data_IF_194332282889
#
_entry.id   IF_194332282889
#
_cell.length_a   1.000
_cell.length_b   1.000
_cell.length_c   1.000
_cell.angle_alpha   90.00
_cell.angle_beta   90.00
_cell.angle_gamma   90.00
#
_symmetry.space_group_name_H-M   'P 1'
#
loop_
_entity.id
_entity.type
_entity.pdbx_description
1 polymer ?
#
# COMPACT_ATOMS: atom_id res chain seq x y z
N UNK A 1 32.76 -38.58 -34.47
CA UNK A 1 33.14 -38.11 -32.92
C UNK A 1 32.65 -36.86 -32.68
N UNK A 2 32.32 -35.57 -33.79
CA UNK A 2 32.21 -34.37 -33.45
C UNK A 2 31.02 -34.33 -32.79
N UNK A 3 29.58 -34.98 -33.49
CA UNK A 3 28.60 -34.80 -32.86
C UNK A 3 27.99 -34.99 -31.66
N UNK A 4 29.12 -36.00 -30.83
CA UNK A 4 28.79 -36.15 -29.28
C UNK A 4 29.42 -35.34 -28.41
N UNK A 5 30.22 -34.97 -28.94
CA UNK A 5 30.90 -33.55 -28.28
C UNK A 5 30.53 -32.42 -27.66
N UNK A 6 29.26 -32.15 -28.89
CA UNK A 6 28.12 -30.75 -29.15
C UNK A 6 27.29 -31.13 -28.46
N UNK A 7 27.17 -32.22 -28.48
CA UNK A 7 25.52 -32.43 -26.97
C UNK A 7 26.60 -32.30 -25.38
N UNK A 8 27.40 -33.09 -25.33
CA UNK A 8 28.36 -32.72 -24.05
C UNK A 8 28.08 -31.26 -23.35
N UNK A 9 28.74 -30.36 -24.33
CA UNK A 9 28.89 -29.00 -24.08
C UNK A 9 27.83 -27.99 -24.11
N UNK A 10 26.25 -28.78 -24.52
CA UNK A 10 25.51 -27.95 -24.55
C UNK A 10 24.51 -28.04 -23.41
N UNK A 11 24.45 -29.62 -22.30
CA UNK A 11 24.12 -29.93 -21.86
C UNK A 11 24.92 -29.20 -20.64
N UNK A 12 26.53 -29.56 -20.30
CA UNK A 12 26.50 -28.79 -19.27
C UNK A 12 26.48 -26.83 -18.87
N UNK A 13 26.45 -26.44 -20.12
CA UNK A 13 26.42 -24.92 -20.19
C UNK A 13 24.44 -24.63 -19.81
N UNK A 14 23.11 -25.89 -19.87
CA UNK A 14 22.01 -25.97 -19.31
C UNK A 14 22.36 -26.08 -17.63
N UNK A 15 23.14 -26.87 -17.46
CA UNK A 15 23.24 -27.42 -16.01
C UNK A 15 23.93 -26.24 -14.74
N UNK A 16 24.84 -25.68 -15.83
CA UNK A 16 25.88 -24.42 -15.10
C UNK A 16 24.43 -23.03 -14.60
N UNK A 17 24.21 -23.17 -16.08
CA UNK A 17 22.78 -21.80 -15.93
C UNK A 17 21.35 -22.42 -14.88
N UNK A 18 21.22 -23.21 -14.91
CA UNK A 18 20.37 -24.09 -14.02
C UNK A 18 20.74 -23.45 -12.45
N UNK A 19 22.06 -24.63 -12.27
CA UNK A 19 22.23 -23.77 -11.27
C UNK A 19 23.01 -22.68 -10.50
N UNK A 20 23.48 -22.10 -11.52
CA UNK A 20 23.43 -20.26 -11.17
C UNK A 20 21.56 -19.42 -11.04
N UNK A 21 20.90 -19.73 -11.83
CA UNK A 21 19.69 -19.61 -11.50
C UNK A 21 18.83 -19.75 -10.13
N UNK A 22 19.14 -20.98 -10.28
CA UNK A 22 18.88 -22.15 -8.39
C UNK A 22 19.64 -21.01 -7.48
N UNK A 23 20.93 -20.86 -7.44
CA UNK A 23 21.69 -20.16 -6.51
C UNK A 23 20.67 -18.41 -6.61
N UNK A 24 20.91 -17.97 -7.02
CA UNK A 24 20.07 -16.62 -7.22
C UNK A 24 19.12 -16.68 -6.92
N UNK A 25 18.15 -17.77 -6.79
CA UNK A 25 16.88 -17.94 -6.34
C UNK A 25 17.01 -18.56 -4.65
N UNK A 26 18.05 -19.25 -4.20
CA UNK A 26 18.03 -19.54 -2.78
C UNK A 26 19.43 -18.76 -2.37
N UNK A 27 19.76 -17.24 -2.76
CA UNK A 27 19.89 -15.96 -1.45
C UNK A 27 18.51 -16.14 -0.95
N UNK A 28 18.54 -15.75 0.66
CA UNK A 28 17.82 -15.69 1.40
C UNK A 28 17.42 -13.66 0.60
N UNK A 29 16.06 -13.87 0.65
CA UNK A 29 15.86 -11.73 0.03
C UNK A 29 16.54 -11.46 1.30
N UNK A 30 17.36 -10.14 0.96
CA UNK A 30 18.22 -9.36 1.50
C UNK A 30 17.45 -8.44 2.39
N UNK A 31 15.96 -8.47 1.85
CA UNK A 31 15.01 -7.70 2.41
C UNK A 31 13.85 -8.02 3.98
N UNK A 32 14.98 -8.63 4.84
CA UNK A 32 14.10 -9.26 5.90
C UNK A 32 14.18 -7.93 6.64
N UNK A 33 13.41 -7.22 6.84
CA UNK A 33 12.74 -5.81 8.07
C UNK A 33 13.86 -5.43 8.73
N UNK A 34 14.46 -4.47 7.82
CA UNK A 34 15.03 -3.34 8.19
C UNK A 34 14.17 -2.76 9.00
N UNK A 35 14.14 -2.03 10.18
CA UNK A 35 13.15 -1.67 10.93
C UNK A 35 13.18 -0.13 10.53
N UNK A 36 13.56 0.28 9.33
CA UNK A 36 13.08 1.21 8.43
C UNK A 36 13.37 1.46 6.97
N UNK A 37 12.38 1.75 6.35
CA UNK A 37 12.68 1.72 4.83
C UNK A 37 13.23 3.24 4.15
N UNK A 38 14.08 3.15 4.10
CA UNK A 38 14.87 4.31 2.98
C UNK A 38 14.80 4.28 1.47
N UNK A 39 14.33 4.98 0.90
CA UNK A 39 13.95 4.96 -0.44
C UNK A 39 14.93 5.07 -1.22
N UNK A 40 15.76 3.73 -2.14
CA UNK A 40 16.87 4.07 -2.75
C UNK A 40 17.32 4.74 -4.00
N UNK A 41 16.15 5.47 -4.71
CA UNK A 41 16.34 6.60 -5.49
C UNK A 41 14.73 6.97 -5.57
N UNK A 42 14.80 7.88 -6.35
CA UNK A 42 13.36 8.83 -6.36
C UNK A 42 12.33 7.69 -7.51
N UNK A 43 11.58 7.66 -7.53
CA UNK A 43 10.08 6.61 -8.18
C UNK A 43 10.32 7.11 -9.66
N UNK A 44 10.26 8.11 -9.67
CA UNK A 44 10.55 8.78 -11.50
C UNK A 44 11.86 7.38 -11.92
N UNK A 45 12.62 6.89 -11.35
CA UNK A 45 13.87 6.14 -11.39
C UNK A 45 13.31 4.45 -11.81
N UNK A 46 12.13 4.20 -11.24
CA UNK A 46 11.92 3.06 -11.32
C UNK A 46 10.66 2.30 -12.02
N UNK A 47 10.61 1.45 -12.90
CA UNK A 47 9.77 0.81 -13.82
C UNK A 47 8.54 0.65 -12.71
N UNK A 48 7.33 1.57 -12.77
CA UNK A 48 6.19 1.30 -11.99
C UNK A 48 5.28 0.22 -13.11
N UNK A 49 4.88 -0.71 -12.10
CA UNK A 49 4.16 -1.97 -12.52
C UNK A 49 2.99 -1.37 -13.06
N UNK A 50 1.83 -1.23 -13.95
CA UNK A 50 0.51 -0.81 -13.67
C UNK A 50 -0.02 -1.75 -12.51
N UNK A 51 -1.38 -1.47 -11.80
CA UNK A 51 -1.85 -1.97 -11.38
C UNK A 51 -2.24 -3.57 -11.56
N UNK A 52 -2.90 -3.25 -12.87
CA UNK A 52 -3.43 -4.88 -13.48
C UNK A 52 -2.13 -5.75 -13.61
N UNK A 53 -0.51 -4.95 -13.67
CA UNK A 53 0.36 -6.19 -14.02
C UNK A 53 0.21 -6.42 -12.24
N UNK A 54 0.32 -5.48 -11.24
CA UNK A 54 0.54 -6.08 -9.87
C UNK A 54 -0.57 -6.91 -9.19
N UNK A 55 -1.69 -6.67 -9.77
CA UNK A 55 -2.39 -7.97 -9.46
C UNK A 55 -1.82 -9.39 -9.75
N UNK A 56 -1.03 -9.67 -10.66
CA UNK A 56 -0.94 -10.95 -10.78
C UNK A 56 0.11 -11.54 -10.10
N UNK A 57 -0.55 -12.64 -9.61
CA UNK A 57 0.33 -13.95 -8.62
C UNK A 57 1.56 -14.21 -8.99
N UNK A 58 2.81 -13.61 -8.35
CA UNK A 58 4.08 -13.77 -8.40
C UNK A 58 4.76 -14.84 -7.34
N UNK A 59 4.35 -14.75 -5.97
CA UNK A 59 4.97 -15.43 -5.01
C UNK A 59 3.98 -16.40 -4.06
N UNK A 60 4.27 -16.92 -3.20
CA UNK A 60 3.21 -18.06 -2.47
C UNK A 60 4.40 -17.83 -1.21
N UNK A 61 4.88 -16.67 -0.49
CA UNK A 61 5.31 -17.11 0.42
C UNK A 61 4.65 -16.12 1.84
N UNK A 62 3.59 -15.85 0.97
CA UNK A 62 2.30 -15.40 2.68
C UNK A 62 0.52 -16.22 1.83
N UNK A 63 0.07 -16.04 2.72
CA UNK A 63 -1.46 -16.82 2.87
C UNK A 63 -1.88 -15.38 2.55
N UNK A 64 -2.76 -16.14 0.57
CA UNK A 64 -3.34 -15.11 0.19
C UNK A 64 -4.56 -15.31 0.41
N UNK A 65 -5.10 -16.05 0.58
CA UNK A 65 -6.53 -16.28 1.38
C UNK A 65 -6.95 -15.26 2.48
N UNK A 66 -5.90 -14.91 3.48
CA UNK A 66 -5.66 -14.38 4.58
C UNK A 66 -5.99 -12.51 4.16
N UNK A 67 -4.61 -12.54 3.07
CA UNK A 67 -4.00 -11.04 2.93
C UNK A 67 -4.19 -10.88 1.21
N UNK A 68 -4.18 -9.78 1.40
CA UNK A 68 -4.62 -8.50 0.29
C UNK A 68 -2.70 -7.85 0.35
N UNK A 69 -2.29 -7.99 -0.51
CA UNK A 69 -0.54 -7.60 -0.70
C UNK A 69 -0.44 -7.08 -2.47
N UNK A 70 -0.44 -5.74 -2.47
CA UNK A 70 -0.52 -5.20 -3.96
C UNK A 70 0.67 -4.31 -4.13
N UNK A 71 1.60 -4.95 -5.11
CA UNK A 71 2.24 -5.99 -5.42
C UNK A 71 2.41 -6.71 -4.56
N UNK A 72 2.30 -8.38 -4.64
CA UNK A 72 2.86 -9.02 -3.93
C UNK A 72 4.09 -9.54 -3.85
N UNK A 73 5.00 -9.10 -3.86
CA UNK A 73 6.42 -8.57 -3.21
C UNK A 73 6.46 -7.48 -2.50
N UNK A 74 7.70 -7.29 -1.88
CA UNK A 74 8.63 -5.89 -1.38
C UNK A 74 9.19 -5.10 -2.67
N UNK A 75 8.42 -4.28 -2.79
CA UNK A 75 8.64 -3.19 -3.56
C UNK A 75 9.28 -1.59 -3.10
N UNK A 76 9.24 -0.88 -3.16
CA UNK A 76 10.22 0.72 -3.05
C UNK A 76 8.59 1.65 -3.15
N UNK A 77 7.20 0.66 -4.13
CA UNK A 77 6.11 1.10 -3.58
C UNK A 77 4.96 0.10 -3.35
N UNK A 78 3.73 0.28 -2.63
CA UNK A 78 2.90 -0.32 -2.08
C UNK A 78 1.35 0.10 -2.97
N UNK A 79 0.40 -0.47 -3.81
CA UNK A 79 -0.71 0.57 -3.20
C UNK A 79 -1.79 -0.46 -2.44
N UNK A 80 -1.66 -1.61 -2.24
CA UNK A 80 -2.51 -2.20 -1.03
C UNK A 80 -1.66 -3.27 -0.25
N UNK A 81 -2.23 -3.28 1.38
CA UNK A 81 -2.39 -4.09 2.37
C UNK A 81 -3.07 -4.30 3.03
N UNK A 82 -3.83 -5.40 3.32
CA UNK A 82 -4.78 -5.70 4.25
C UNK A 82 -5.46 -7.17 4.64
N UNK A 83 -6.12 -6.99 5.07
CA UNK A 83 -6.75 -8.51 5.00
C UNK A 83 -8.08 -8.67 4.42
N UNK A 84 -8.55 -9.61 3.94
CA UNK A 84 -9.34 -10.24 3.54
C UNK A 84 -11.04 -10.23 4.53
N UNK A 85 -11.87 -9.65 4.49
CA UNK A 85 -13.17 -10.08 4.68
C UNK A 85 -14.24 -9.52 3.88
N UNK A 86 -15.09 -9.50 4.59
CA UNK A 86 -17.01 -9.12 3.81
C UNK A 86 -17.27 -7.49 4.26
N UNK A 87 -16.58 -6.87 5.40
CA UNK A 87 -16.84 -5.35 5.89
C UNK A 87 -15.58 -5.00 6.32
N UNK A 88 -14.99 -4.82 5.40
CA UNK A 88 -13.60 -3.88 5.43
C UNK A 88 -13.69 -2.35 5.74
N UNK A 89 -12.77 -1.85 6.72
CA UNK A 89 -12.53 -0.59 6.59
C UNK A 89 -11.29 -0.22 6.14
N UNK A 90 -11.36 0.48 5.03
CA UNK A 90 -10.31 1.58 3.91
C UNK A 90 -9.67 2.08 4.55
N UNK A 91 -8.71 2.09 5.52
CA UNK A 91 -7.50 3.02 5.83
C UNK A 91 -6.78 3.82 4.61
N UNK A 92 -6.98 5.34 4.76
CA UNK A 92 -5.88 6.30 4.17
C UNK A 92 -5.00 6.73 5.00
N UNK A 93 -4.09 6.43 4.50
CA UNK A 93 -2.04 6.61 5.13
C UNK A 93 -2.05 7.99 4.39
N UNK A 94 -0.57 8.14 4.66
CA UNK A 94 0.27 9.44 3.92
C UNK A 94 0.96 8.63 2.58
N UNK A 95 1.57 7.36 3.20
CA UNK A 95 2.39 6.99 2.12
C UNK A 95 3.01 5.83 2.89
N UNK A 96 2.96 4.57 2.30
CA UNK A 96 3.84 3.15 2.83
C UNK A 96 5.11 2.99 3.66
N UNK A 97 5.24 1.99 5.26
CA UNK A 97 6.56 1.94 5.17
C UNK A 97 6.58 0.55 4.92
N UNK A 98 7.39 -0.24 6.26
CA UNK A 98 7.86 -1.73 5.71
C UNK A 98 7.03 -2.83 5.87
N UNK A 99 5.69 -2.47 6.68
CA UNK A 99 4.74 -3.52 6.74
C UNK A 99 4.13 -4.53 5.46
N UNK A 100 4.25 -5.63 5.70
CA UNK A 100 4.04 -6.61 5.09
C UNK A 100 2.85 -7.97 5.62
N UNK A 101 2.63 -8.65 4.50
CA UNK A 101 1.57 -9.85 5.10
C UNK A 101 2.43 -10.49 6.18
N UNK A 102 1.87 -10.73 7.59
CA UNK A 102 1.97 -11.47 8.92
C UNK A 102 3.20 -10.97 9.56
N UNK A 103 3.58 -9.13 9.10
CA UNK A 103 5.03 -8.47 9.64
C UNK A 103 4.21 -6.94 9.74
N UNK A 104 2.89 -6.81 10.34
CA UNK A 104 2.74 -5.13 10.22
C UNK A 104 3.56 -4.49 11.61
N UNK A 105 3.91 -3.38 10.86
CA UNK A 105 4.24 -2.35 11.79
C UNK A 105 3.64 -1.81 13.06
N UNK A 106 3.84 -1.01 13.69
CA UNK A 106 2.85 -0.37 14.96
C UNK A 106 1.46 0.32 14.24
N UNK A 107 1.54 1.02 13.32
CA UNK A 107 0.55 1.83 12.36
C UNK A 107 -0.35 1.06 11.84
N UNK A 108 -0.26 -0.16 11.51
CA UNK A 108 -0.93 -1.18 10.62
C UNK A 108 -1.39 -2.25 12.03
N UNK A 109 -1.32 -2.44 12.70
CA UNK A 109 -1.59 -2.69 14.16
C UNK A 109 -2.62 -2.17 14.89
N UNK A 110 -2.47 -0.83 15.04
CA UNK A 110 -3.28 -0.12 15.36
C UNK A 110 -4.48 0.20 14.21
N UNK A 111 -4.57 0.04 13.13
CA UNK A 111 -5.45 -0.16 11.90
C UNK A 111 -6.25 -0.74 12.07
N UNK A 112 -6.00 -2.33 12.52
CA UNK A 112 -6.27 -3.60 12.54
C UNK A 112 -7.23 -3.72 13.60
N UNK A 113 -6.67 -3.12 14.76
CA UNK A 113 -7.35 -2.74 16.30
C UNK A 113 -8.24 -1.96 15.91
N UNK A 114 -8.01 -0.87 15.56
CA UNK A 114 -9.71 -0.36 15.55
C UNK A 114 -10.49 -0.24 14.57
N UNK A 115 -10.52 -1.11 13.54
CA UNK A 115 -11.42 -1.31 12.53
C UNK A 115 -11.91 -3.00 13.68
N UNK A 116 -11.59 -3.27 14.16
CA UNK A 116 -12.25 -4.64 15.06
C UNK A 116 -12.69 -3.88 16.14
N UNK A 117 -12.31 -3.15 16.45
CA UNK A 117 -12.68 -2.45 17.87
C UNK A 117 -14.35 -1.08 17.32
N UNK A 118 -14.38 -1.31 15.69
CA UNK A 118 -15.21 -0.27 15.21
C UNK A 118 -16.55 -1.24 14.50
N UNK A 119 -16.22 -2.92 14.66
CA UNK A 119 -17.44 -3.86 14.03
C UNK A 119 -17.21 -4.04 12.61
N UNK A 120 -15.75 -3.47 12.09
CA UNK A 120 -15.31 -4.04 10.89
C UNK A 120 -14.43 -5.54 10.71
N UNK A 121 -15.09 -6.44 10.38
CA UNK A 121 -14.09 -7.58 10.52
C UNK A 121 -12.63 -7.81 9.71
N UNK A 122 -12.45 -6.96 8.62
CA UNK A 122 -11.02 -6.31 8.10
C UNK A 122 -10.57 -4.95 7.92
N UNK A 123 -9.60 -5.20 7.51
CA UNK A 123 -8.87 -3.67 7.32
C UNK A 123 -8.27 -3.51 5.67
N UNK A 124 -8.29 -2.53 4.86
CA UNK A 124 -7.79 -2.38 3.81
C UNK A 124 -6.50 -1.51 3.42
N UNK A 125 -5.37 -1.23 4.02
CA UNK A 125 -4.66 -0.07 4.15
C UNK A 125 -3.87 0.34 2.65
N UNK A 126 -4.89 1.79 2.42
CA UNK A 126 -4.46 2.42 1.54
C UNK A 126 -3.47 3.50 1.99
N UNK A 127 -2.66 4.37 0.65
CA UNK A 127 -1.87 5.61 1.40
C UNK A 127 -2.60 6.76 -0.27
N UNK A 128 -1.94 8.01 0.70
CA UNK A 128 -1.97 9.09 -0.14
C UNK A 128 -1.49 8.88 -1.48
N UNK A 129 0.13 8.45 -1.47
CA UNK A 129 1.00 8.40 -1.91
C UNK A 129 1.25 7.06 -1.67
N UNK A 130 2.05 6.77 -3.46
CA UNK A 130 2.49 5.17 -3.04
C UNK A 130 3.50 4.68 -2.39
N UNK A 131 4.72 5.64 -2.66
CA UNK A 131 6.03 5.02 -2.32
C UNK A 131 6.21 4.82 -0.98
N UNK A 132 6.96 3.65 -0.78
CA UNK A 132 7.66 3.50 0.22
C UNK A 132 8.33 4.11 1.37
N UNK A 133 8.51 4.92 2.51
CA UNK A 133 9.65 5.56 3.24
C UNK A 133 9.09 5.59 4.44
N UNK A 134 10.09 5.33 5.42
CA UNK A 134 9.78 5.39 7.16
C UNK A 134 9.64 6.85 7.23
N UNK A 135 10.64 7.42 7.08
CA UNK A 135 10.62 8.65 7.28
C UNK A 135 9.66 9.79 5.86
N UNK A 136 8.65 10.89 6.22
CA UNK A 136 8.20 11.59 5.47
C UNK A 136 8.88 12.22 4.17
N UNK A 137 10.05 12.88 5.15
CA UNK A 137 11.20 13.63 4.36
C UNK A 137 11.40 13.11 3.25
N UNK A 138 11.54 11.67 3.15
CA UNK A 138 12.55 11.01 2.11
C UNK A 138 11.34 10.38 0.76
N UNK A 139 10.26 10.77 1.12
CA UNK A 139 9.33 10.45 -0.37
C UNK A 139 9.84 11.39 -1.56
N UNK A 140 9.48 11.29 -2.70
CA UNK A 140 9.62 12.19 -3.55
C UNK A 140 9.60 13.91 -3.52
N UNK A 141 10.51 14.44 -4.06
CA UNK A 141 10.10 15.75 -4.25
C UNK A 141 8.93 16.26 -5.28
N UNK A 142 8.93 15.77 -6.57
CA UNK A 142 8.23 15.83 -7.18
C UNK A 142 6.99 13.95 -6.94
N UNK A 143 5.62 14.89 -7.73
CA UNK A 143 4.92 13.76 -7.74
C UNK A 143 5.10 13.01 -8.85
N UNK A 144 5.84 11.55 -8.32
CA UNK A 144 5.56 10.75 -10.02
C UNK A 144 4.17 10.37 -10.36
N UNK A 145 3.66 10.65 -11.53
CA UNK A 145 1.98 10.99 -12.37
C UNK A 145 1.78 9.38 -12.70
N UNK A 146 2.98 8.49 -12.99
CA UNK A 146 2.99 7.22 -13.26
C UNK A 146 2.06 6.39 -12.36
N UNK A 147 2.95 6.41 -10.93
CA UNK A 147 2.84 5.87 -9.34
C UNK A 147 1.57 6.34 -9.30
N UNK A 148 1.22 7.36 -9.11
CA UNK A 148 -0.35 8.14 -8.56
C UNK A 148 -1.37 7.80 -9.21
N UNK A 149 -0.66 7.68 -11.10
CA UNK A 149 -2.40 6.97 -11.69
C UNK A 149 -2.88 5.43 -11.21
N UNK A 150 -1.66 4.84 -11.30
CA UNK A 150 -1.74 3.56 -10.93
C UNK A 150 -2.51 3.32 -9.32
N UNK A 151 -1.79 4.56 -8.14
CA UNK A 151 -2.04 4.32 -6.61
C UNK A 151 -3.75 4.73 -6.88
N UNK A 152 -4.26 5.57 -7.77
CA UNK A 152 -5.46 5.76 -8.26
C UNK A 152 -6.98 4.68 -8.62
N UNK A 153 -6.01 3.69 -9.61
CA UNK A 153 -6.55 2.70 -10.21
C UNK A 153 -7.02 1.91 -9.30
N UNK A 154 -5.97 1.57 -8.22
CA UNK A 154 -6.21 0.75 -7.43
C UNK A 154 -6.89 1.00 -5.87
N UNK A 155 -7.14 1.91 -5.93
CA UNK A 155 -8.36 2.78 -4.86
C UNK A 155 -9.38 2.60 -5.94
N UNK A 156 -9.88 2.88 -6.76
CA UNK A 156 -10.98 2.81 -7.37
C UNK A 156 -11.43 1.07 -7.44
N UNK A 157 -10.53 0.47 -8.10
CA UNK A 157 -10.92 -1.11 -7.85
C UNK A 157 -11.33 -1.71 -6.54
N UNK A 158 -10.78 -1.05 -4.94
CA UNK A 158 -10.95 -1.81 -3.97
C UNK A 158 -12.82 -1.26 -3.91
N UNK A 159 -13.02 -0.04 -4.09
CA UNK A 159 -14.39 0.79 -4.04
C UNK A 159 -15.19 -0.22 -4.54
N UNK A 160 -15.33 -0.67 -6.24
CA UNK A 160 -15.69 -1.59 -7.15
C UNK A 160 -16.05 -2.90 -5.89
N UNK A 161 -14.88 -3.36 -5.25
CA UNK A 161 -14.77 -4.62 -4.60
C UNK A 161 -15.99 -4.64 -3.36
N UNK A 162 -15.58 -3.61 -2.44
CA UNK A 162 -16.39 -3.24 -1.47
C UNK A 162 -17.57 -3.00 -1.57
N UNK A 163 -17.80 -2.03 -2.84
CA UNK A 163 -19.23 -1.24 -3.21
C UNK A 163 -20.18 -1.97 -3.83
N UNK A 164 -20.23 -3.65 -4.17
CA UNK A 164 -21.02 -4.44 -4.20
C UNK A 164 -22.01 -4.98 -3.19
N UNK A 165 -22.75 -4.29 -3.06
CA UNK A 165 -23.59 -4.60 -1.38
C UNK A 165 -23.49 -3.72 -0.24
N UNK A 166 -22.61 -2.52 0.15
CA UNK A 166 -22.47 -1.96 0.88
C UNK A 166 -21.95 -0.73 1.13
N UNK A 167 -21.81 0.28 1.62
CA UNK A 167 -21.74 1.74 0.91
C UNK A 167 -20.15 1.73 1.70
N UNK A 168 -19.04 2.09 0.99
CA UNK A 168 -17.65 1.66 1.28
C UNK A 168 -17.25 2.86 2.33
N UNK A 169 -16.78 2.19 3.86
CA UNK A 169 -16.46 3.07 4.83
C UNK A 169 -14.94 3.38 4.62
N UNK A 170 -14.24 4.57 4.52
CA UNK A 170 -13.14 5.24 4.18
C UNK A 170 -12.74 6.12 5.44
N UNK A 171 -11.67 5.48 6.07
CA UNK A 171 -11.22 6.18 7.56
C UNK A 171 -10.15 6.88 6.77
N UNK A 172 -10.21 8.63 6.83
CA UNK A 172 -9.09 9.63 6.39
C UNK A 172 -8.35 9.56 7.63
N UNK A 173 -6.99 9.24 7.48
CA UNK A 173 -5.30 9.09 8.31
C UNK A 173 -3.96 9.48 7.96
N UNK A 174 -3.99 10.51 6.97
CA UNK A 174 -3.00 10.70 6.89
C UNK A 174 -2.52 12.04 7.49
N UNK A 175 -3.17 12.22 8.55
CA UNK A 175 -2.11 13.18 9.74
C UNK A 175 -2.03 14.86 9.08
N UNK A 176 -0.88 15.68 9.43
CA UNK A 176 -0.55 17.01 9.21
C UNK A 176 0.47 16.98 8.15
N UNK A 177 1.36 15.28 8.13
CA UNK A 177 2.14 15.30 7.36
C UNK A 177 1.81 15.57 5.81
N UNK A 178 0.69 15.55 5.40
CA UNK A 178 -0.38 16.09 3.81
C UNK A 178 0.31 17.31 3.61
N UNK A 179 0.81 18.17 4.61
CA UNK A 179 1.83 19.48 4.12
C UNK A 179 3.38 19.30 3.82
N UNK A 180 3.29 17.84 3.83
CA UNK A 180 5.39 17.84 3.36
C UNK A 180 5.40 18.18 2.26
N UNK A 181 4.88 17.54 1.30
CA UNK A 181 4.68 17.50 0.09
C UNK A 181 3.63 18.23 -0.67
N UNK A 182 3.74 19.86 -2.13
CA UNK A 182 2.32 20.02 -2.43
C UNK A 182 1.22 19.47 -3.25
N UNK A 183 1.88 18.52 -4.02
CA UNK A 183 1.26 17.24 -4.71
C UNK A 183 0.52 16.35 -3.34
N UNK A 184 0.89 16.25 -2.48
CA UNK A 184 -0.11 15.24 -1.84
C UNK A 184 -1.36 16.30 -1.56
N UNK A 185 -1.79 17.04 -1.37
CA UNK A 185 -3.11 18.11 -1.24
C UNK A 185 -3.82 17.14 -2.53
N UNK A 186 -3.26 17.62 -3.49
CA UNK A 186 -3.65 17.41 -5.13
C UNK A 186 -4.28 15.45 -5.27
N UNK A 187 -3.61 14.38 -4.70
CA UNK A 187 -3.44 13.37 -4.61
C UNK A 187 -4.78 13.30 -3.48
N UNK A 188 -4.90 14.05 -2.82
CA UNK A 188 -5.73 13.86 -2.13
C UNK A 188 -7.16 14.19 -2.19
N UNK A 189 -7.44 14.83 -2.94
CA UNK A 189 -8.79 15.59 -3.74
C UNK A 189 -9.09 14.59 -4.93
N UNK A 190 -8.28 13.78 -5.12
CA UNK A 190 -8.65 13.19 -6.37
C UNK A 190 -8.98 12.12 -5.95
N UNK A 191 -8.46 11.47 -4.81
CA UNK A 191 -8.91 10.16 -3.97
C UNK A 191 -10.32 10.34 -2.98
N UNK A 192 -10.36 11.81 -2.87
CA UNK A 192 -11.93 12.22 -2.49
C UNK A 192 -12.95 12.08 -3.78
N UNK A 193 -12.89 12.73 -4.88
CA UNK A 193 -13.96 12.98 -6.40
C UNK A 193 -13.87 10.83 -6.41
N UNK A 194 -12.69 10.47 -6.53
CA UNK A 194 -12.91 8.78 -6.49
C UNK A 194 -13.91 8.38 -5.62
N UNK A 195 -14.06 8.26 -4.01
CA UNK A 195 -14.71 7.90 -3.30
C UNK A 195 -16.22 8.65 -3.42
N UNK A 196 -16.33 9.86 -3.68
CA UNK A 196 -17.93 10.76 -3.89
C UNK A 196 -18.28 9.46 -5.30
N UNK A 197 -17.56 9.19 -6.39
CA UNK A 197 -18.16 8.35 -7.31
C UNK A 197 -19.24 7.30 -6.87
N UNK A 198 -18.19 6.15 -5.63
CA UNK A 198 -18.58 5.59 -4.73
C UNK A 198 -19.64 5.88 -3.90
N UNK A 199 -20.03 6.72 -3.46
CA UNK A 199 -20.79 7.58 -2.30
C UNK A 199 -19.80 6.48 -1.19
N UNK A 200 -18.98 6.87 -0.99
CA UNK A 200 -17.94 6.25 0.15
C UNK A 200 -18.57 6.89 1.67
N UNK A 201 -18.59 6.35 2.55
CA UNK A 201 -18.40 7.02 3.94
C UNK A 201 -17.47 7.66 4.31
N UNK A 202 -16.93 9.15 3.80
CA UNK A 202 -16.06 9.32 5.25
C UNK A 202 -15.93 9.53 6.18
N UNK A 203 -15.27 8.79 7.00
CA UNK A 203 -14.04 8.50 8.31
C UNK A 203 -13.40 9.21 8.99
N UNK A 204 -12.97 9.54 9.99
CA UNK A 204 -12.20 10.04 11.31
C UNK A 204 -12.00 9.36 12.55
N UNK A 205 -10.91 9.40 12.93
CA UNK A 205 -10.49 8.78 14.38
C UNK A 205 -9.90 9.44 15.07
N UNK A 206 -10.07 10.00 16.64
CA UNK A 206 -9.43 11.08 17.12
C UNK A 206 -9.67 12.09 17.05
N UNK A 207 -8.86 13.33 17.66
CA UNK A 207 -9.09 14.65 17.31
C UNK A 207 -8.40 15.19 16.32
N UNK A 208 -8.65 15.82 15.48
CA UNK A 208 -7.98 16.64 14.42
C UNK A 208 -7.57 17.69 14.71
N UNK A 209 -6.30 17.86 13.99
CA UNK A 209 -5.25 19.08 14.39
C UNK A 209 -6.20 20.65 14.03
N UNK A 210 -5.14 21.40 14.87
CA UNK A 210 -5.63 22.67 14.58
C UNK A 210 -5.95 23.67 13.23
N UNK A 211 -5.79 22.71 12.44
CA UNK A 211 -5.50 22.50 10.62
C UNK A 211 -6.86 22.25 10.10
N UNK A 212 -7.41 21.40 11.08
CA UNK A 212 -8.64 20.30 10.20
C UNK A 212 -8.09 18.82 10.00
N UNK A 213 -7.00 18.75 10.10
CA UNK A 213 -6.02 17.13 9.21
C UNK A 213 -6.82 15.90 10.20
N UNK A 214 -7.20 15.33 9.82
CA UNK A 214 -7.30 13.72 10.31
C UNK A 214 -6.38 13.11 11.07
N UNK A 215 -6.39 12.76 12.71
CA UNK A 215 -5.51 12.19 13.43
C UNK A 215 -4.79 10.97 12.24
N UNK A 216 -3.60 10.78 13.00
CA UNK A 216 -2.68 9.71 12.33
C UNK A 216 -2.65 8.34 13.23
N UNK A 217 -3.17 7.04 12.85
CA UNK A 217 -3.44 6.28 13.35
C UNK A 217 -2.86 5.53 14.89
N UNK A 218 -1.22 5.54 14.21
CA UNK A 218 -0.38 5.23 15.29
C UNK A 218 -0.29 5.77 16.75
N UNK A 219 -1.08 6.75 17.04
CA UNK A 219 -1.26 7.17 18.41
C UNK A 219 -1.97 7.44 18.96
N UNK A 220 -3.30 6.77 18.28
CA UNK A 220 -4.62 6.92 18.87
C UNK A 220 -5.01 5.24 20.22
N UNK A 221 -6.24 5.94 20.43
CA UNK A 221 -6.40 5.23 21.98
C UNK A 221 -6.95 3.63 21.12
N UNK A 222 -7.07 2.66 21.93
CA UNK A 222 -7.30 1.41 21.81
C UNK A 222 -8.58 0.94 21.13
N UNK A 223 -9.76 2.06 21.67
CA UNK A 223 -10.99 2.00 22.01
C UNK A 223 -11.67 3.29 21.34
N UNK A 224 -10.58 3.62 20.10
CA UNK A 224 -11.16 5.13 19.53
C UNK A 224 -12.19 4.99 18.63
N UNK A 225 -13.25 5.71 19.07
CA UNK A 225 -14.60 5.60 18.02
C UNK A 225 -14.56 6.23 16.51
N UNK A 226 -14.24 5.50 15.21
CA UNK A 226 -14.48 6.14 13.99
C UNK A 226 -15.79 6.75 13.82
N UNK A 227 -15.87 8.08 13.73
CA UNK A 227 -16.57 9.30 13.17
C UNK A 227 -16.85 9.58 11.72
N UNK A 228 -17.92 10.55 11.40
CA UNK A 228 -17.94 11.08 10.49
C UNK A 228 -17.03 11.72 9.94
N UNK A 229 -15.95 12.17 9.47
CA UNK A 229 -15.65 13.38 8.45
C UNK A 229 -16.36 14.27 7.41
N UNK A 230 -16.11 15.35 7.73
CA UNK A 230 -16.76 16.60 6.81
C UNK A 230 -15.84 16.70 5.43
N UNK A 231 -15.42 15.54 5.00
CA UNK A 231 -14.10 15.64 3.87
C UNK A 231 -14.25 16.85 2.71
N UNK A 232 -15.75 16.74 2.41
CA UNK A 232 -15.52 18.23 1.29
C UNK A 232 -15.00 19.69 1.95
N UNK A 233 -16.11 19.72 3.15
CA UNK A 233 -15.61 21.13 3.74
C UNK A 233 -13.56 21.10 4.17
N UNK A 234 -13.45 19.88 4.66
CA UNK A 234 -11.77 20.10 4.93
C UNK A 234 -11.11 20.01 3.58
N UNK A 235 -11.36 19.76 2.39
CA UNK A 235 -10.95 20.03 1.23
C UNK A 235 -10.83 21.55 0.69
N UNK A 236 -12.25 22.28 1.05
CA UNK A 236 -12.45 23.79 0.91
C UNK A 236 -10.83 24.45 1.75
N UNK A 237 -10.58 23.79 2.75
CA UNK A 237 -9.56 24.13 3.73
C UNK A 237 -8.24 23.96 3.63
N UNK A 238 -8.11 22.77 2.68
CA UNK A 238 -6.68 22.36 2.44
C UNK A 238 -6.05 22.85 1.19
#
# INVERSE_FOLDING_TARGET
MVRYMIRYYTIEKRNEKSKALSQILSRPCPWRCSPMHIPSCQTQELEILTFQQALVPTRNDYDRDQWHYIPDHYAEYRYLLGTRGKNPLICIGINPSTAAPGDLDNTLKSVERIAKGNGYDSFLMFNVYAQRATRPEDMDQVCNLALHRENMAAFRYVLEQVGEGYRPAVWAAWGTIIEKRPYLKDCVREMVAIGEEFHAQWLCAGKRSKKGHPHHPLYLRKDEPVRDFPVSEYLDSL
#
